data_IF_112209355270
#
_entry.id   IF_112209355270
#
_cell.length_a   1.000
_cell.length_b   1.000
_cell.length_c   1.000
_cell.angle_alpha   90.00
_cell.angle_beta   90.00
_cell.angle_gamma   90.00
#
_symmetry.space_group_name_H-M   'P 1'
#
loop_
_entity.id
_entity.type
_entity.pdbx_description
1 polymer ?
#
# COMPACT_ATOMS: atom_id res chain seq x y z
N UNK A 1 4.30 16.37 40.60
CA UNK A 1 4.51 14.84 40.08
C UNK A 1 5.28 14.67 38.73
N UNK A 2 6.33 14.37 38.58
CA UNK A 2 6.92 14.96 37.04
C UNK A 2 6.34 13.61 36.71
N UNK A 3 5.80 13.96 35.32
CA UNK A 3 5.37 12.71 34.35
C UNK A 3 6.51 12.62 33.17
N UNK A 4 6.89 11.45 32.88
CA UNK A 4 7.85 10.52 32.49
C UNK A 4 7.49 10.70 31.24
N UNK A 5 8.41 11.31 30.30
CA UNK A 5 8.00 11.39 28.21
C UNK A 5 8.27 10.02 28.02
N UNK A 6 7.66 9.36 27.68
CA UNK A 6 7.53 8.03 26.77
C UNK A 6 7.81 8.22 25.50
N UNK A 7 8.81 9.21 25.05
CA UNK A 7 9.56 9.09 24.07
C UNK A 7 10.67 8.50 22.96
N UNK A 8 10.37 7.29 22.74
CA UNK A 8 11.82 6.61 22.03
C UNK A 8 13.04 7.53 21.95
N UNK A 9 13.78 7.37 22.13
CA UNK A 9 15.53 8.18 22.26
C UNK A 9 16.20 7.54 20.98
N UNK A 10 16.67 8.16 20.00
CA UNK A 10 17.72 7.15 19.11
C UNK A 10 18.75 7.35 19.35
N UNK A 11 19.50 6.08 19.88
CA UNK A 11 20.85 6.35 20.47
C UNK A 11 21.97 7.69 20.17
N UNK A 12 21.54 8.23 19.45
CA UNK A 12 22.86 8.84 18.40
C UNK A 12 22.15 11.36 18.77
N UNK A 13 21.22 11.21 19.34
CA UNK A 13 21.14 12.55 20.02
C UNK A 13 20.40 13.58 18.89
N UNK A 14 20.65 13.21 17.63
CA UNK A 14 19.75 14.08 16.73
C UNK A 14 18.19 13.84 16.23
N UNK A 15 18.09 15.07 15.95
CA UNK A 15 16.22 14.60 15.75
C UNK A 15 15.37 13.95 15.61
N UNK A 16 14.50 13.71 16.19
CA UNK A 16 13.35 12.62 15.77
C UNK A 16 13.09 12.16 14.60
N UNK A 17 13.42 11.40 13.77
CA UNK A 17 13.21 10.29 12.51
C UNK A 17 11.76 9.66 12.81
N UNK A 18 10.86 9.58 11.48
CA UNK A 18 10.53 8.24 11.46
C UNK A 18 10.76 7.02 10.88
N UNK A 19 10.58 5.78 10.91
CA UNK A 19 11.67 4.65 10.60
C UNK A 19 10.95 5.07 8.95
N UNK A 20 11.86 4.78 8.84
CA UNK A 20 11.62 4.47 7.01
C UNK A 20 11.54 5.69 6.35
N UNK A 21 11.46 6.82 6.57
CA UNK A 21 11.70 8.33 5.76
C UNK A 21 13.24 8.25 5.00
N UNK A 22 13.42 7.67 3.74
CA UNK A 22 14.91 8.22 3.29
C UNK A 22 15.24 9.37 3.21
N UNK A 23 14.20 10.57 2.70
CA UNK A 23 14.64 11.72 2.85
C UNK A 23 14.46 12.76 3.80
N UNK A 24 14.83 12.61 4.77
CA UNK A 24 15.43 13.06 6.01
C UNK A 24 16.50 13.51 6.01
N UNK A 25 16.67 15.07 6.19
CA UNK A 25 15.20 16.17 6.28
C UNK A 25 15.09 17.22 5.37
N UNK A 26 15.38 17.04 4.15
CA UNK A 26 14.58 17.43 2.79
C UNK A 26 13.18 17.18 2.95
N UNK A 27 12.55 16.07 3.60
CA UNK A 27 11.49 15.95 3.63
C UNK A 27 9.90 17.17 3.36
N UNK A 28 9.43 16.81 2.42
CA UNK A 28 8.30 18.32 1.63
C UNK A 28 6.91 17.89 2.87
N UNK A 29 6.73 16.74 3.74
CA UNK A 29 5.90 16.54 4.18
C UNK A 29 6.07 17.37 5.72
N UNK A 30 5.38 17.90 6.49
CA UNK A 30 5.90 18.78 7.60
C UNK A 30 5.36 17.41 8.49
N UNK A 31 6.15 18.09 9.74
CA UNK A 31 6.63 17.14 11.06
C UNK A 31 6.67 17.89 12.14
N UNK A 32 6.87 19.07 11.82
CA UNK A 32 6.92 19.78 13.52
C UNK A 32 5.89 20.65 14.15
N UNK A 33 4.31 19.99 13.98
CA UNK A 33 3.43 20.45 14.68
C UNK A 33 2.68 19.34 15.13
N UNK A 34 3.48 18.49 15.76
CA UNK A 34 2.91 17.16 16.27
C UNK A 34 2.89 17.75 18.51
N UNK A 35 2.03 18.90 18.26
CA UNK A 35 1.92 19.49 19.88
C UNK A 35 0.62 19.21 20.15
N UNK A 36 0.43 18.18 20.96
CA UNK A 36 -0.82 18.37 21.93
C UNK A 36 -2.44 18.52 20.93
N UNK A 37 -3.08 17.82 20.82
CA UNK A 37 -4.27 17.37 21.27
C UNK A 37 -5.04 18.07 20.23
N UNK A 38 -4.56 19.37 19.85
CA UNK A 38 -6.23 19.87 18.57
C UNK A 38 -5.74 20.45 17.33
N UNK A 39 -4.15 20.37 16.93
CA UNK A 39 -3.67 20.21 15.59
C UNK A 39 -4.01 19.05 14.71
N UNK A 40 -4.40 18.12 14.93
CA UNK A 40 -4.95 16.76 14.44
C UNK A 40 -6.16 16.61 13.81
N UNK A 41 -6.92 17.95 13.72
CA UNK A 41 -8.27 17.53 13.42
C UNK A 41 -8.64 17.03 12.30
N UNK A 42 -7.39 17.70 11.21
CA UNK A 42 -7.94 17.13 9.75
C UNK A 42 -6.67 16.87 8.90
N UNK A 43 -6.04 15.43 9.82
CA UNK A 43 -4.77 14.97 8.97
C UNK A 43 -5.51 13.51 7.72
N UNK A 44 -5.02 13.30 6.47
CA UNK A 44 -5.19 12.29 5.89
C UNK A 44 -4.15 11.37 6.03
N UNK A 45 -4.57 10.25 5.77
CA UNK A 45 -3.96 8.93 5.68
C UNK A 45 -4.07 8.23 4.22
N UNK A 46 -3.19 7.36 3.93
CA UNK A 46 -3.11 6.44 2.49
C UNK A 46 -2.56 5.45 3.09
N UNK A 47 -3.69 4.38 2.97
CA UNK A 47 -3.73 2.79 3.07
C UNK A 47 -3.90 2.31 1.61
N UNK A 48 -3.08 1.36 1.05
CA UNK A 48 -2.85 0.13 0.16
C UNK A 48 -4.41 -0.64 0.75
N UNK A 49 -5.17 -0.62 -0.08
CA UNK A 49 -6.17 -1.81 0.07
C UNK A 49 -6.01 -2.68 -0.93
N UNK A 50 -5.79 -2.74 -1.97
CA UNK A 50 -5.67 -4.23 -2.73
C UNK A 50 -4.12 -3.50 -3.66
N UNK A 51 -4.12 -4.99 -4.58
CA UNK A 51 -2.71 -4.59 -5.65
C UNK A 51 -2.89 -3.80 -6.36
N UNK A 52 -4.13 -3.21 -6.75
CA UNK A 52 -4.56 -2.41 -8.10
C UNK A 52 -5.10 -0.85 -7.21
N UNK A 53 -5.21 -0.98 -5.74
CA UNK A 53 -6.05 0.16 -5.25
C UNK A 53 -5.41 0.54 -4.23
N UNK A 54 -5.14 2.11 -3.74
CA UNK A 54 -5.32 2.37 -2.64
C UNK A 54 -6.16 3.31 -2.05
N UNK A 55 -6.81 3.45 -0.56
CA UNK A 55 -7.78 4.41 0.01
C UNK A 55 -7.05 5.25 0.32
N UNK A 56 -7.59 6.58 0.44
CA UNK A 56 -7.46 8.31 1.05
C UNK A 56 -8.55 8.33 2.10
N UNK A 57 -8.07 8.32 3.38
CA UNK A 57 -9.23 8.91 4.08
C UNK A 57 -8.77 9.92 5.25
N UNK A 58 -10.00 10.28 6.12
CA UNK A 58 -9.45 11.32 6.68
C UNK A 58 -9.55 11.28 8.19
N UNK A 59 -8.13 11.19 8.95
CA UNK A 59 -7.98 11.27 10.42
C UNK A 59 -8.17 12.69 10.87
N UNK A 60 -9.99 12.32 11.73
CA UNK A 60 -10.28 13.01 12.15
C UNK A 60 -10.98 12.32 13.70
N UNK A 61 -10.80 13.32 14.71
CA UNK A 61 -11.78 12.46 15.74
C UNK A 61 -13.17 12.38 15.98
N UNK A 62 -13.81 13.23 14.44
CA UNK A 62 -15.16 12.55 13.66
C UNK A 62 -15.26 12.04 12.03
N UNK A 63 -15.87 11.24 12.18
CA UNK A 63 -16.38 10.59 10.51
C UNK A 63 -15.92 11.97 10.14
N UNK A 64 -16.10 12.41 9.54
CA UNK A 64 -16.00 13.56 8.19
C UNK A 64 -15.85 13.11 6.87
N UNK A 65 -16.57 13.72 5.88
CA UNK A 65 -17.03 13.10 4.09
C UNK A 65 -15.79 13.69 4.04
N UNK A 66 -14.98 13.26 3.21
CA UNK A 66 -13.89 13.12 2.47
C UNK A 66 -14.37 14.46 1.55
N UNK A 67 -14.96 14.52 0.76
CA UNK A 67 -16.09 15.14 -0.11
C UNK A 67 -15.36 16.66 0.29
N UNK A 68 -16.30 16.77 1.56
CA UNK A 68 -16.10 18.32 2.31
C UNK A 68 -15.06 19.06 2.40
N UNK A 69 -14.05 18.29 1.99
CA UNK A 69 -12.62 18.81 2.57
C UNK A 69 -12.19 19.02 1.27
N UNK A 70 -11.68 17.51 -0.07
CA UNK A 70 -11.48 17.51 -1.01
C UNK A 70 -11.73 19.10 -1.93
N UNK A 71 -13.09 19.15 -1.95
CA UNK A 71 -13.73 20.38 -2.28
C UNK A 71 -13.18 21.99 -1.76
N UNK A 72 -12.71 21.73 -0.41
CA UNK A 72 -12.60 22.92 0.37
C UNK A 72 -10.95 23.26 0.01
N UNK A 73 -10.00 22.30 -0.28
CA UNK A 73 -8.50 21.94 -0.44
C UNK A 73 -7.95 22.43 -1.61
N UNK A 74 -8.73 22.42 -2.47
CA UNK A 74 -8.42 22.78 -3.61
C UNK A 74 -8.16 21.30 -4.23
N UNK A 75 -7.94 19.82 -3.76
CA UNK A 75 -8.05 18.85 -3.84
C UNK A 75 -8.40 18.52 -5.34
N UNK A 76 -9.83 18.73 -5.76
CA UNK A 76 -10.56 18.19 -6.36
C UNK A 76 -10.20 18.50 -8.11
N UNK A 77 -9.84 20.05 -8.10
CA UNK A 77 -9.65 20.50 -8.98
C UNK A 77 -7.98 20.07 -9.39
N UNK A 78 -7.20 20.20 -8.11
CA UNK A 78 -5.92 19.25 -8.38
C UNK A 78 -5.98 18.25 -9.06
N UNK A 79 -6.64 17.23 -8.44
CA UNK A 79 -6.82 15.50 -9.61
C UNK A 79 -7.93 15.71 -10.90
N UNK A 80 -8.66 16.67 -10.97
CA UNK A 80 -9.90 17.17 -12.44
C UNK A 80 -8.46 17.61 -13.19
N UNK A 81 -7.92 18.23 -13.14
CA UNK A 81 -6.38 19.20 -14.01
C UNK A 81 -5.39 17.56 -14.61
N UNK A 82 -5.38 16.92 -13.46
CA UNK A 82 -4.60 15.94 -13.56
C UNK A 82 -5.40 14.38 -14.09
N UNK A 83 -6.52 14.95 -14.38
CA UNK A 83 -7.30 13.37 -15.11
C UNK A 83 -7.39 12.25 -14.55
N UNK A 84 -6.96 12.63 -12.99
CA UNK A 84 -6.91 11.40 -12.20
C UNK A 84 -8.72 10.67 -11.94
N UNK A 85 -8.73 9.93 -11.95
CA UNK A 85 -10.34 9.36 -11.61
C UNK A 85 -10.27 9.05 -9.69
N UNK A 86 -11.30 9.02 -9.25
CA UNK A 86 -11.51 8.64 -8.06
C UNK A 86 -12.82 7.94 -7.24
N UNK A 87 -13.35 6.89 -6.89
CA UNK A 87 -14.21 6.05 -6.48
C UNK A 87 -14.40 6.31 -5.11
N UNK A 88 -15.77 7.23 -4.62
CA UNK A 88 -16.37 7.54 -3.28
C UNK A 88 -16.64 5.96 -2.90
N UNK A 89 -16.15 6.00 -1.49
CA UNK A 89 -16.76 4.95 -0.54
C UNK A 89 -17.42 4.98 0.37
N UNK A 90 -17.70 4.28 1.26
CA UNK A 90 -18.58 4.42 2.86
C UNK A 90 -19.36 5.31 3.07
N UNK A 91 -20.06 6.14 1.83
CA UNK A 91 -20.76 7.49 2.08
C UNK A 91 -20.02 8.53 1.99
N UNK A 92 -18.91 8.63 1.45
CA UNK A 92 -17.81 9.73 0.97
C UNK A 92 -17.03 9.84 2.03
N UNK A 93 -16.60 8.28 3.00
CA UNK A 93 -15.53 8.76 4.13
C UNK A 93 -14.50 7.76 3.38
N UNK A 94 -13.99 7.96 2.28
CA UNK A 94 -13.18 7.09 1.79
C UNK A 94 -13.06 7.32 0.12
N UNK A 95 -11.56 7.95 -0.54
CA UNK A 95 -11.16 7.93 -1.79
C UNK A 95 -10.68 6.92 -2.39
N UNK A 96 -11.20 6.17 -3.10
CA UNK A 96 -10.13 5.17 -3.69
C UNK A 96 -9.50 5.43 -5.25
N UNK A 97 -8.27 5.40 -5.29
CA UNK A 97 -7.66 5.44 -6.87
C UNK A 97 -6.36 4.30 -6.88
N UNK A 98 -6.29 4.52 -8.23
CA UNK A 98 -5.73 3.56 -8.70
C UNK A 98 -4.37 3.22 -8.36
N UNK A 99 -3.50 2.24 -7.60
CA UNK A 99 -1.65 2.53 -7.26
C UNK A 99 -1.24 2.81 -8.29
N UNK A 100 -1.21 2.63 -9.58
CA UNK A 100 -0.58 3.70 -10.50
C UNK A 100 -0.45 4.88 -10.81
N UNK A 101 -1.73 5.51 -10.04
CA UNK A 101 -1.98 6.84 -9.94
C UNK A 101 -1.32 7.53 -8.34
N UNK A 102 -0.61 6.90 -7.83
CA UNK A 102 -0.51 6.96 -6.17
C UNK A 102 0.52 8.59 -5.82
N UNK A 103 1.78 8.15 -6.94
CA UNK A 103 2.63 9.28 -6.73
C UNK A 103 2.17 10.73 -7.68
N UNK A 104 1.09 10.25 -8.24
CA UNK A 104 0.75 11.57 -8.35
C UNK A 104 -0.43 12.33 -7.69
N UNK A 105 -1.36 11.60 -7.40
CA UNK A 105 -1.87 11.87 -5.75
C UNK A 105 -1.42 12.05 -4.78
N UNK A 106 -0.01 12.32 -4.27
CA UNK A 106 0.58 12.07 -3.52
C UNK A 106 1.14 13.73 -3.77
N UNK A 107 1.67 14.36 -4.80
CA UNK A 107 1.64 15.35 -5.69
C UNK A 107 0.52 16.40 -5.57
N UNK A 108 -0.61 15.87 -5.69
CA UNK A 108 -2.04 17.03 -5.77
C UNK A 108 -1.87 17.08 -4.68
N UNK A 109 -1.84 16.11 -3.15
CA UNK A 109 -1.79 16.66 -2.22
C UNK A 109 -1.00 17.56 -1.71
N UNK A 110 0.08 17.26 -1.58
CA UNK A 110 1.55 17.81 -1.33
C UNK A 110 0.73 19.92 -2.07
N UNK A 111 0.21 20.19 -2.92
CA UNK A 111 -0.26 21.18 -3.86
C UNK A 111 -1.22 21.50 -2.88
N UNK A 112 -1.89 20.83 -2.25
CA UNK A 112 -2.94 21.88 -1.55
C UNK A 112 -2.60 22.12 -0.24
N UNK A 113 -3.50 22.63 0.53
CA UNK A 113 -3.67 23.06 2.28
C UNK A 113 -3.78 22.08 2.84
N UNK A 114 -3.46 20.81 2.56
CA UNK A 114 -3.63 19.55 3.01
C UNK A 114 -2.84 19.36 4.34
N UNK A 115 -3.22 19.05 5.63
CA UNK A 115 -1.81 18.79 6.19
C UNK A 115 -1.52 16.94 6.11
N UNK A 116 -0.53 16.19 5.61
CA UNK A 116 -0.21 14.96 5.63
C UNK A 116 1.09 14.93 6.11
N UNK A 117 1.01 13.67 7.42
CA UNK A 117 1.96 13.22 7.90
C UNK A 117 2.47 12.06 7.14
N UNK A 118 3.79 12.22 7.25
CA UNK A 118 4.96 11.16 6.34
C UNK A 118 4.68 9.82 6.99
N UNK A 119 4.26 9.47 7.95
CA UNK A 119 3.87 8.64 8.72
C UNK A 119 2.58 8.15 8.19
N UNK A 120 1.85 8.34 7.48
CA UNK A 120 0.84 8.24 6.80
C UNK A 120 0.39 8.60 5.59
N UNK A 121 1.54 8.12 5.17
CA UNK A 121 1.76 7.70 3.09
C UNK A 121 2.16 6.64 3.64
N UNK A 122 2.02 5.68 2.46
CA UNK A 122 2.60 3.95 2.16
C UNK A 122 3.92 4.26 2.10
N UNK A 123 4.83 3.46 3.12
CA UNK A 123 5.64 3.24 3.37
C UNK A 123 6.27 2.91 1.89
N UNK A 124 7.47 3.00 0.98
CA UNK A 124 8.56 2.88 -0.39
C UNK A 124 8.46 0.94 -0.18
N UNK A 125 8.78 1.06 0.89
CA UNK A 125 9.00 -0.86 0.16
C UNK A 125 7.58 -1.52 0.39
N UNK A 126 6.45 -0.88 1.26
CA UNK A 126 4.92 -1.44 0.34
C UNK A 126 4.86 -1.19 -1.20
N UNK A 127 4.56 -0.13 -1.37
CA UNK A 127 4.51 0.31 -2.97
C UNK A 127 5.49 -0.77 -3.58
N UNK A 128 6.86 -0.99 -3.35
CA UNK A 128 7.92 -1.61 -4.09
C UNK A 128 6.87 -3.39 -4.14
N UNK A 129 6.76 -3.85 -2.85
CA UNK A 129 5.92 -5.07 -3.15
C UNK A 129 4.55 -5.37 -3.90
N UNK A 130 4.24 -4.07 -4.07
CA UNK A 130 3.08 -4.09 -4.21
C UNK A 130 2.83 -3.94 -6.24
N UNK A 131 3.86 -3.48 -6.38
CA UNK A 131 4.28 -3.12 -8.23
C UNK A 131 4.66 -4.64 -8.59
N UNK A 132 5.58 -5.40 -7.68
CA UNK A 132 6.31 -6.30 -8.09
C UNK A 132 4.73 -7.50 -7.93
N UNK A 133 4.01 -7.61 -7.38
CA UNK A 133 2.70 -8.08 -6.66
C UNK A 133 2.25 -8.32 -8.02
N UNK A 134 2.27 -7.18 -8.93
CA UNK A 134 1.12 -6.59 -9.86
C UNK A 134 1.89 -7.35 -11.11
N UNK A 135 2.75 -6.53 -11.30
CA UNK A 135 3.81 -7.69 -12.20
C UNK A 135 3.47 -8.71 -12.71
N UNK A 136 3.61 -9.82 -11.20
CA UNK A 136 3.30 -10.86 -10.89
C UNK A 136 1.81 -11.72 -11.33
N UNK A 137 0.91 -10.88 -11.20
CA UNK A 137 -0.21 -11.10 -11.12
C UNK A 137 -1.32 -11.73 -12.48
N UNK A 138 -0.31 -11.87 -13.47
CA UNK A 138 -0.25 -12.67 -15.00
C UNK A 138 0.32 -13.79 -14.83
N UNK A 139 -1.22 -14.70 -14.62
CA UNK A 139 -0.54 -16.03 -15.32
C UNK A 139 -0.16 -16.77 -16.07
N UNK A 140 1.31 -16.86 -15.66
CA UNK A 140 2.61 -17.21 -16.58
C UNK A 140 2.10 -18.35 -17.83
N UNK A 141 2.35 -17.87 -18.80
CA UNK A 141 1.88 -18.92 -20.38
C UNK A 141 2.37 -20.24 -20.03
N UNK A 142 1.34 -20.96 -20.88
CA UNK A 142 1.97 -22.18 -20.66
C UNK A 142 3.16 -22.76 -21.17
N UNK A 143 4.17 -22.34 -22.14
CA UNK A 143 5.21 -22.77 -22.40
C UNK A 143 6.49 -22.94 -21.33
N UNK A 144 6.17 -21.39 -20.70
CA UNK A 144 7.08 -21.13 -19.29
C UNK A 144 6.47 -22.02 -18.32
N UNK A 145 5.36 -22.45 -17.80
CA UNK A 145 4.70 -23.31 -17.04
C UNK A 145 5.38 -24.92 -16.71
N UNK A 146 5.11 -25.22 -18.55
CA UNK A 146 5.77 -26.52 -19.02
C UNK A 146 7.58 -26.57 -19.27
N UNK A 147 8.22 -25.39 -19.30
CA UNK A 147 9.34 -25.29 -18.85
C UNK A 147 9.80 -25.53 -17.33
N UNK A 148 8.79 -25.08 -16.67
CA UNK A 148 9.38 -24.88 -15.18
C UNK A 148 9.30 -26.19 -15.02
N UNK A 149 8.17 -26.88 -14.88
CA UNK A 149 7.36 -28.40 -14.86
C UNK A 149 8.70 -29.79 -15.29
N UNK A 150 9.46 -29.48 -16.43
CA UNK A 150 10.68 -29.85 -17.09
C UNK A 150 11.26 -29.91 -16.03
N UNK A 151 12.10 -28.67 -15.34
CA UNK A 151 13.47 -28.62 -14.77
C UNK A 151 13.01 -29.71 -12.76
N UNK A 152 11.88 -29.85 -13.06
CA UNK A 152 11.69 -31.75 -11.82
C UNK A 152 12.65 -32.11 -12.05
N UNK A 153 13.13 -32.95 -10.97
CA UNK A 153 14.00 -34.07 -11.19
C UNK A 153 12.99 -35.66 -11.53
N UNK A 154 13.44 -36.34 -12.71
CA UNK A 154 12.93 -37.32 -13.45
C UNK A 154 12.33 -38.22 -11.79
N UNK A 155 12.79 -38.67 -11.04
CA UNK A 155 12.34 -38.88 -9.85
C UNK A 155 10.57 -38.85 -9.34
N UNK A 156 10.68 -37.59 -9.31
CA UNK A 156 9.52 -36.73 -8.28
C UNK A 156 9.03 -36.42 -9.42
N UNK A 157 8.83 -36.50 -10.33
CA UNK A 157 8.22 -36.06 -11.77
C UNK A 157 7.19 -37.42 -12.29
N UNK A 158 7.58 -38.60 -11.80
CA UNK A 158 7.26 -39.69 -12.29
C UNK A 158 6.49 -40.27 -10.85
N UNK A 159 6.71 -39.96 -9.70
CA UNK A 159 5.90 -40.49 -8.71
C UNK A 159 4.49 -39.42 -8.42
N UNK A 160 4.41 -38.46 -9.11
CA UNK A 160 3.25 -37.51 -8.79
C UNK A 160 1.92 -38.07 -9.77
N UNK A 161 0.76 -38.45 -8.94
CA UNK A 161 -0.51 -38.79 -9.47
C UNK A 161 -0.98 -37.48 -10.10
N UNK A 162 -1.85 -37.87 -11.12
CA UNK A 162 -2.06 -36.72 -12.50
C UNK A 162 -2.72 -35.27 -11.11
N UNK A 163 -3.34 -36.01 -10.72
CA UNK A 163 -4.14 -34.20 -9.85
C UNK A 163 -2.83 -33.70 -9.36
N UNK A 164 -1.64 -34.22 -8.69
CA UNK A 164 -0.40 -33.35 -8.06
C UNK A 164 0.16 -32.61 -9.04
N UNK A 165 -0.07 -33.51 -10.28
CA UNK A 165 1.29 -32.58 -11.57
C UNK A 165 -0.03 -31.52 -12.22
N UNK A 166 -1.34 -31.32 -11.79
CA UNK A 166 -1.99 -30.45 -12.19
C UNK A 166 -2.23 -29.51 -10.72
N UNK A 167 -1.92 -29.74 -10.10
CA UNK A 167 -1.67 -28.53 -8.89
C UNK A 167 -0.43 -28.14 -8.82
N UNK A 168 0.72 -29.07 -9.21
CA UNK A 168 2.00 -28.20 -9.14
C UNK A 168 1.60 -27.37 -10.40
N UNK A 169 1.12 -27.64 -11.74
CA UNK A 169 1.24 -26.59 -12.71
C UNK A 169 0.73 -25.44 -12.56
N UNK A 170 -0.66 -25.06 -11.60
CA UNK A 170 -1.21 -24.19 -11.24
C UNK A 170 -0.79 -23.54 -10.18
N UNK A 171 0.14 -24.11 -9.37
CA UNK A 171 1.23 -23.33 -8.54
C UNK A 171 2.51 -22.41 -9.63
N UNK A 172 2.79 -23.41 -10.29
CA UNK A 172 3.99 -22.89 -11.39
C UNK A 172 3.02 -21.68 -12.11
N UNK A 173 2.04 -21.72 -12.69
CA UNK A 173 1.10 -20.97 -13.33
C UNK A 173 1.13 -19.19 -12.35
N UNK A 174 0.66 -19.40 -11.33
CA UNK A 174 1.02 -18.25 -10.24
C UNK A 174 2.33 -17.65 -10.10
N UNK A 175 3.44 -18.35 -10.65
CA UNK A 175 4.42 -17.83 -9.82
C UNK A 175 4.71 -18.49 -8.54
N UNK A 176 4.49 -19.55 -7.99
CA UNK A 176 4.42 -20.12 -6.72
C UNK A 176 3.55 -19.43 -5.82
N UNK A 177 3.00 -18.41 -5.98
CA UNK A 177 1.74 -17.72 -4.82
C UNK A 177 0.51 -17.89 -5.41
N UNK A 178 0.47 -19.35 -4.79
CA UNK A 178 -0.97 -20.07 -4.45
C UNK A 178 -1.07 -20.11 -3.32
N UNK A 179 -2.79 -20.03 -2.70
CA UNK A 179 -2.96 -20.93 -1.55
C UNK A 179 -3.46 -22.77 -2.05
N UNK A 180 -2.67 -23.71 -1.58
CA UNK A 180 -2.90 -25.25 -1.88
C UNK A 180 -4.19 -25.32 -0.33
N UNK A 181 -4.98 -25.62 -0.64
CA UNK A 181 -6.26 -25.98 0.43
C UNK A 181 -6.86 -27.50 0.09
N UNK A 182 -6.34 -28.32 -0.29
CA UNK A 182 -6.69 -29.88 -0.80
C UNK A 182 -6.95 -30.42 0.79
N UNK A 183 -7.60 -31.69 0.55
CA UNK A 183 -7.66 -32.05 1.48
C UNK A 183 -7.06 -33.13 2.01
N UNK A 184 -7.35 -33.10 3.61
CA UNK A 184 -5.61 -34.23 4.35
C UNK A 184 -5.54 -35.00 3.40
N UNK A 185 -4.10 -35.47 3.38
CA UNK A 185 -3.96 -37.16 3.02
C UNK A 185 -3.69 -37.07 1.11
N UNK A 186 -3.62 -36.29 0.35
CA UNK A 186 -3.87 -36.12 -1.07
C UNK A 186 -2.11 -36.67 -1.06
N UNK A 187 -1.44 -35.56 -0.56
CA UNK A 187 0.17 -35.19 -0.64
C UNK A 187 0.45 -34.45 -1.15
#
# INVERSE_FOLDING_TARGET
TKRVNSGGVHSLGQSRGYYGCESFPECKFRWEDVRHGRDCEHSISFSANTLDTFKLELIAPRPTKVGALVSQSGLDEALKKRGIAHEERRDGHELHFAISEYEAVVEAVAGCNLKVLARHLIPAPTLTALRRAREAEGVAPRSEVNAAFARMPEALSRRLLPFQRDGVRFALSRRGRCLIADEMGVG
#
